data_IF_537238184475
#
_entry.id   IF_537238184475
#
_cell.length_a   1.000
_cell.length_b   1.000
_cell.length_c   1.000
_cell.angle_alpha   90.00
_cell.angle_beta   90.00
_cell.angle_gamma   90.00
#
_symmetry.space_group_name_H-M   'P 1'
#
loop_
_entity.id
_entity.type
_entity.pdbx_description
1 polymer ?
#
# COMPACT_ATOMS: atom_id res chain seq x y z
N UNK A 1 3.44 -17.06 10.10
CA UNK A 1 2.29 -16.41 10.54
C UNK A 1 1.49 -15.89 9.14
N UNK A 2 -0.37 -16.71 9.91
CA UNK A 2 -1.55 -16.17 8.54
C UNK A 2 -1.68 -14.67 8.82
N UNK A 3 -1.79 -14.15 7.90
CA UNK A 3 -2.62 -12.72 7.54
C UNK A 3 -4.35 -12.98 6.70
N UNK A 4 -5.06 -12.38 7.93
CA UNK A 4 -6.20 -12.50 7.09
C UNK A 4 -7.01 -10.94 6.51
N UNK A 5 -7.09 -11.29 5.01
CA UNK A 5 -7.86 -10.41 4.25
C UNK A 5 -9.46 -9.49 4.12
N UNK A 6 -9.26 -8.46 4.25
CA UNK A 6 -11.00 -8.22 4.20
C UNK A 6 -11.30 -7.59 3.03
N UNK A 7 -11.43 -7.70 2.42
CA UNK A 7 -12.23 -6.63 0.90
C UNK A 7 -13.15 -6.43 0.56
N UNK A 8 -13.35 -4.78 0.88
CA UNK A 8 -14.02 -3.93 1.07
C UNK A 8 -15.02 -3.10 -0.25
N UNK A 9 -16.22 -3.29 -0.49
CA UNK A 9 -16.79 -2.66 -2.00
C UNK A 9 -15.86 -3.29 -2.96
N UNK A 10 -16.55 -2.37 -4.28
CA UNK A 10 -16.30 -3.14 -5.73
C UNK A 10 -15.03 -3.02 -5.78
N UNK A 11 -13.91 -1.78 -5.50
CA UNK A 11 -12.66 -1.98 -5.15
C UNK A 11 -11.99 -2.76 -4.78
N UNK A 12 -12.08 -2.54 -3.30
CA UNK A 12 -11.52 -3.61 -2.44
C UNK A 12 -11.16 -5.42 -3.12
N UNK A 13 -12.71 -5.56 -3.37
CA UNK A 13 -13.04 -7.11 -4.31
C UNK A 13 -12.46 -7.09 -4.88
N UNK A 14 -12.18 -6.45 -6.08
CA UNK A 14 -10.96 -6.18 -7.20
C UNK A 14 -9.85 -6.01 -7.17
N UNK A 15 -9.27 -5.32 -6.13
CA UNK A 15 -7.96 -5.69 -6.01
C UNK A 15 -7.28 -6.79 -5.22
N UNK A 16 -7.86 -6.95 -3.99
CA UNK A 16 -8.21 -8.35 -3.77
C UNK A 16 -7.87 -9.89 -4.45
N UNK A 17 -8.34 -9.84 -5.63
CA UNK A 17 -8.48 -10.95 -6.72
C UNK A 17 -7.18 -10.75 -7.69
N UNK A 18 -6.82 -9.65 -7.69
CA UNK A 18 -6.01 -9.63 -8.55
C UNK A 18 -4.58 -9.88 -7.68
N UNK A 19 -4.49 -9.47 -6.59
CA UNK A 19 -3.66 -9.85 -5.69
C UNK A 19 -3.27 -11.51 -5.50
N UNK A 20 -4.29 -11.42 -5.20
CA UNK A 20 -4.26 -12.77 -4.88
C UNK A 20 -4.00 -13.61 -5.84
N UNK A 21 -4.27 -13.53 -7.13
CA UNK A 21 -3.76 -14.17 -8.44
C UNK A 21 -2.30 -13.85 -8.62
N UNK A 22 -1.65 -12.83 -8.55
CA UNK A 22 -0.49 -12.61 -8.69
C UNK A 22 0.24 -12.99 -7.38
N UNK A 23 0.14 -13.48 -6.17
CA UNK A 23 0.46 -13.68 -4.75
C UNK A 23 0.97 -14.86 -5.84
N UNK A 24 -0.28 -16.32 -6.06
CA UNK A 24 0.24 -17.63 -5.94
C UNK A 24 0.89 -17.40 -7.58
N UNK A 25 0.66 -16.77 -8.44
CA UNK A 25 1.48 -16.85 -9.76
C UNK A 25 3.24 -16.74 -9.23
N UNK A 26 3.06 -16.06 -9.06
CA UNK A 26 4.62 -15.64 -8.47
C UNK A 26 4.97 -16.36 -8.04
N UNK A 27 4.98 -17.29 -7.14
CA UNK A 27 5.15 -18.34 -6.24
C UNK A 27 5.04 -19.55 -6.74
N UNK A 28 4.34 -19.54 -7.83
CA UNK A 28 4.35 -21.47 -7.98
C UNK A 28 5.14 -21.19 -9.29
N UNK A 29 5.12 -19.73 -10.76
CA UNK A 29 5.47 -20.05 -11.87
C UNK A 29 6.65 -18.79 -11.34
N UNK A 30 7.83 -19.15 -10.89
CA UNK A 30 9.17 -18.90 -12.03
C UNK A 30 9.73 -18.82 -13.61
N UNK A 31 9.89 -17.69 -13.72
CA UNK A 31 9.95 -18.02 -15.61
C UNK A 31 11.45 -18.84 -15.55
N UNK A 32 11.40 -19.23 -16.63
CA UNK A 32 12.17 -20.83 -17.17
C UNK A 32 13.53 -20.11 -17.15
N UNK A 33 13.84 -18.74 -17.48
CA UNK A 33 15.01 -17.95 -18.07
C UNK A 33 15.92 -18.18 -16.44
N UNK A 34 15.03 -18.01 -15.50
CA UNK A 34 16.07 -17.82 -14.46
C UNK A 34 16.61 -19.03 -13.34
N UNK A 35 15.87 -20.18 -13.53
CA UNK A 35 15.57 -21.26 -13.56
C UNK A 35 16.77 -22.17 -13.48
N UNK A 36 18.14 -21.83 -14.13
CA UNK A 36 19.25 -22.81 -14.49
C UNK A 36 20.56 -21.66 -13.93
N UNK A 37 20.24 -20.49 -13.54
CA UNK A 37 21.33 -19.59 -13.02
C UNK A 37 21.54 -18.89 -11.70
N UNK A 38 20.55 -18.83 -11.37
CA UNK A 38 20.20 -18.20 -9.92
C UNK A 38 19.82 -18.37 -8.54
N UNK A 39 18.55 -19.09 -8.57
CA UNK A 39 18.14 -19.93 -7.38
C UNK A 39 17.74 -21.33 -6.96
N UNK A 40 18.35 -21.58 -5.68
CA UNK A 40 17.77 -22.88 -5.45
C UNK A 40 16.65 -23.47 -5.09
N UNK A 41 16.71 -25.00 -5.35
CA UNK A 41 15.31 -25.19 -5.50
C UNK A 41 14.81 -25.10 -4.10
N UNK A 42 15.74 -25.58 -2.64
CA UNK A 42 14.95 -25.36 -1.81
C UNK A 42 14.32 -24.51 -1.29
N UNK A 43 15.22 -23.20 -1.39
CA UNK A 43 14.93 -21.67 -1.40
C UNK A 43 13.47 -21.50 -2.61
N UNK A 44 13.64 -22.12 -3.39
CA UNK A 44 12.00 -21.61 -4.03
C UNK A 44 10.75 -22.63 -3.58
N UNK A 45 11.41 -23.91 -2.94
CA UNK A 45 9.77 -24.47 -2.00
C UNK A 45 9.50 -23.61 -0.99
N UNK A 46 10.75 -23.27 -0.06
CA UNK A 46 10.25 -22.09 1.39
C UNK A 46 9.52 -21.33 0.80
N UNK A 47 9.89 -20.76 -0.27
CA UNK A 47 9.05 -19.28 -0.40
C UNK A 47 7.51 -19.66 -1.06
N UNK A 48 7.67 -20.81 -2.07
CA UNK A 48 5.91 -21.24 -2.01
C UNK A 48 5.43 -21.52 -0.99
N UNK A 49 6.03 -22.51 0.34
CA UNK A 49 5.34 -22.65 1.48
C UNK A 49 4.99 -21.30 2.01
N UNK A 50 5.60 -20.68 2.50
CA UNK A 50 5.70 -19.48 3.17
C UNK A 50 4.18 -18.37 2.83
N UNK A 51 4.45 -18.28 1.12
CA UNK A 51 3.20 -17.85 0.75
C UNK A 51 1.81 -18.26 1.11
N UNK A 52 1.24 -19.80 1.00
CA UNK A 52 0.59 -20.62 0.99
C UNK A 52 0.15 -20.41 2.58
N UNK A 53 1.21 -20.48 3.64
CA UNK A 53 0.85 -20.62 4.85
C UNK A 53 0.49 -19.21 5.80
N UNK A 54 0.78 -17.92 4.63
CA UNK A 54 0.74 -16.78 4.90
C UNK A 54 -0.53 -16.15 4.52
N UNK A 55 -0.95 -16.53 3.28
CA UNK A 55 -2.45 -16.27 2.93
C UNK A 55 -3.42 -17.12 2.45
N UNK A 56 -2.96 -19.04 2.09
CA UNK A 56 -3.88 -19.21 1.82
C UNK A 56 -4.30 -20.37 2.85
N UNK A 57 -5.19 -21.34 2.97
CA UNK A 57 -5.71 -22.76 3.76
C UNK A 57 -5.78 -23.81 2.44
N UNK A 58 -5.17 -24.91 2.87
CA UNK A 58 -5.55 -26.26 1.86
C UNK A 58 -6.41 -26.57 2.09
N UNK A 59 -7.79 -26.73 1.16
CA UNK A 59 -8.61 -27.81 1.49
C UNK A 59 -8.59 -28.92 1.96
N UNK A 60 -9.81 -29.95 2.26
CA UNK A 60 -9.67 -30.85 3.31
C UNK A 60 -8.90 -31.98 2.04
N UNK A 61 -9.28 -32.07 0.71
CA UNK A 61 -8.78 -32.71 -0.55
C UNK A 61 -7.09 -32.30 -0.33
N UNK A 62 -6.69 -30.99 -0.07
CA UNK A 62 -5.10 -31.30 -0.51
C UNK A 62 -4.68 -30.33 -1.96
N UNK A 63 -6.34 -30.81 -2.99
CA UNK A 63 -5.81 -30.03 -4.12
C UNK A 63 -5.95 -28.59 -4.43
N UNK A 64 -6.92 -28.34 -3.72
CA UNK A 64 -7.15 -26.40 -4.05
C UNK A 64 -6.40 -26.14 -2.80
N UNK A 65 -6.34 -24.37 -2.78
CA UNK A 65 -6.62 -24.01 -2.24
C UNK A 65 -6.89 -22.36 -1.67
N UNK A 66 -7.77 -22.52 -0.71
CA UNK A 66 -8.45 -21.01 -0.19
C UNK A 66 -8.13 -20.03 0.05
N UNK A 67 -8.19 -18.66 -0.39
CA UNK A 67 -8.04 -17.33 0.20
C UNK A 67 -7.83 -16.68 1.31
N UNK A 68 -7.02 -16.90 2.67
CA UNK A 68 -7.65 -16.42 3.77
C UNK A 68 -8.18 -14.91 3.85
N UNK A 69 -9.37 -14.97 2.98
CA UNK A 69 -10.10 -13.37 2.65
C UNK A 69 -11.59 -13.49 2.54
N UNK A 70 -11.94 -12.50 3.49
CA UNK A 70 -13.28 -12.23 3.60
C UNK A 70 -13.68 -10.94 2.72
N UNK A 71 -14.78 -10.93 1.81
CA UNK A 71 -15.69 -10.19 0.88
C UNK A 71 -16.94 -10.20 1.28
N UNK A 72 -16.83 -8.65 1.09
CA UNK A 72 -17.93 -7.49 1.98
C UNK A 72 -17.81 -6.73 0.98
N UNK A 73 -19.18 -7.17 0.30
CA UNK A 73 -19.97 -5.71 -0.53
C UNK A 73 -21.62 -5.32 -0.58
N UNK A 74 -21.81 -4.09 -0.46
CA UNK A 74 -23.61 -4.73 -0.58
C UNK A 74 -24.07 -4.12 -1.53
N UNK A 75 -23.18 -5.01 -2.72
CA UNK A 75 -23.86 -5.48 -4.36
C UNK A 75 -23.09 -6.33 -4.89
N UNK A 76 -23.66 -7.82 -5.19
CA UNK A 76 -23.23 -9.11 -5.09
C UNK A 76 -22.58 -9.03 -6.90
N UNK A 77 -22.28 -8.30 -7.63
CA UNK A 77 -21.96 -8.18 -9.32
C UNK A 77 -20.74 -8.30 -8.69
N UNK A 78 -19.53 -6.80 -7.80
CA UNK A 78 -18.45 -7.24 -8.03
C UNK A 78 -17.68 -8.64 -7.33
N UNK A 79 -18.71 -8.50 -6.07
CA UNK A 79 -18.10 -10.17 -5.63
C UNK A 79 -18.28 -11.35 -6.36
N UNK A 80 -19.37 -11.68 -7.15
CA UNK A 80 -19.41 -12.63 -8.60
C UNK A 80 -18.64 -12.87 -9.80
N UNK A 81 -18.46 -11.05 -9.89
CA UNK A 81 -17.11 -11.19 -11.10
C UNK A 81 -15.87 -11.72 -10.21
N UNK A 82 -15.54 -10.82 -8.92
CA UNK A 82 -14.04 -11.58 -8.59
C UNK A 82 -13.69 -13.27 -8.38
N UNK A 83 -15.39 -13.48 -7.92
CA UNK A 83 -15.47 -15.00 -7.46
C UNK A 83 -15.38 -16.15 -8.69
N UNK A 84 -15.79 -15.64 -9.96
CA UNK A 84 -15.62 -16.49 -11.17
C UNK A 84 -14.37 -16.12 -12.21
N UNK A 85 -13.55 -15.15 -11.72
CA UNK A 85 -12.39 -14.73 -11.85
C UNK A 85 -10.95 -15.70 -11.45
N UNK A 86 -11.40 -15.84 -9.72
CA UNK A 86 -10.35 -17.01 -9.45
C UNK A 86 -10.67 -17.75 -9.27
N UNK A 87 -11.63 -18.77 -9.51
CA UNK A 87 -12.42 -19.84 -10.20
C UNK A 87 -11.73 -20.33 -11.81
N UNK A 88 -11.85 -19.06 -12.69
CA UNK A 88 -11.03 -19.69 -13.70
C UNK A 88 -9.56 -19.75 -13.77
N UNK A 89 -8.92 -19.12 -12.48
CA UNK A 89 -7.70 -19.19 -13.12
C UNK A 89 -7.05 -21.07 -12.47
N UNK A 90 -8.14 -21.47 -11.90
CA UNK A 90 -7.57 -22.92 -11.24
C UNK A 90 -6.60 -23.21 -10.44
N UNK A 91 -6.21 -22.28 -9.77
CA UNK A 91 -5.00 -21.98 -9.15
C UNK A 91 -5.62 -22.45 -7.21
N UNK A 92 -6.81 -21.39 -7.66
CA UNK A 92 -7.17 -20.68 -5.92
C UNK A 92 -8.61 -20.42 -6.01
N UNK A 93 -9.30 -20.99 -4.94
CA UNK A 93 -10.47 -19.81 -4.74
C UNK A 93 -10.75 -19.19 -3.24
N UNK A 94 -11.92 -18.33 -3.16
CA UNK A 94 -12.18 -17.88 -2.13
C UNK A 94 -12.88 -19.05 -1.22
N UNK A 95 -12.90 -18.99 -0.02
CA UNK A 95 -13.44 -19.87 0.58
C UNK A 95 -14.94 -19.70 0.99
N UNK A 96 -15.79 -20.88 0.99
CA UNK A 96 -17.14 -20.95 0.82
C UNK A 96 -17.82 -20.19 1.90
N UNK A 97 -19.05 -19.28 2.01
CA UNK A 97 -19.56 -18.60 2.99
C UNK A 97 -18.51 -17.22 3.74
N UNK A 98 -17.53 -17.06 2.69
CA UNK A 98 -17.38 -15.88 3.71
C UNK A 98 -16.96 -14.36 2.32
N UNK A 99 -18.66 -14.62 1.70
CA UNK A 99 -18.67 -13.35 1.56
C UNK A 99 -20.47 -13.22 1.44
N UNK A 100 -20.23 -11.49 2.31
CA UNK A 100 -21.25 -10.80 2.74
C UNK A 100 -21.58 -9.82 1.26
N UNK A 101 -23.26 -10.06 0.96
CA UNK A 101 -23.88 -9.27 -0.05
C UNK A 101 -25.32 -8.78 0.68
N UNK A 102 -25.03 -7.76 0.17
CA UNK A 102 -26.73 -7.18 0.59
C UNK A 102 -27.43 -6.52 -1.09
N UNK A 103 -28.94 -6.60 -0.76
CA UNK A 103 -29.61 -6.11 -1.91
C UNK A 103 -29.55 -4.71 -2.62
N UNK A 104 -29.04 -3.88 -1.57
CA UNK A 104 -28.67 -2.44 -1.55
C UNK A 104 -27.74 -1.87 -1.34
N UNK A 105 -26.92 -1.40 -2.31
CA UNK A 105 -26.19 -0.81 -1.93
C UNK A 105 -25.93 0.99 -0.93
N UNK A 106 -24.51 1.35 -1.00
CA UNK A 106 -24.91 2.93 0.39
C UNK A 106 -24.46 4.24 -0.61
N UNK A 107 -24.93 3.85 -2.11
CA UNK A 107 -25.24 4.92 -2.52
C UNK A 107 -24.19 5.99 -2.72
N UNK A 108 -22.57 5.58 -2.79
CA UNK A 108 -21.75 6.73 -2.63
C UNK A 108 -21.39 7.71 -1.44
N UNK A 109 -22.25 7.06 -0.18
CA UNK A 109 -22.81 8.41 0.64
C UNK A 109 -22.32 7.36 1.87
N UNK A 110 -20.43 8.31 2.77
CA UNK A 110 -20.53 7.38 3.98
C UNK A 110 -21.01 7.20 4.83
N UNK A 111 -22.20 8.27 5.24
CA UNK A 111 -22.95 7.89 6.61
C UNK A 111 -23.74 6.99 6.39
N UNK A 112 -24.60 6.80 5.16
CA UNK A 112 -25.46 5.75 5.03
C UNK A 112 -24.40 4.23 5.42
N UNK A 113 -23.18 4.07 4.94
CA UNK A 113 -22.47 2.97 4.62
C UNK A 113 -22.28 2.61 6.12
N UNK A 114 -21.67 3.77 7.12
CA UNK A 114 -21.17 3.94 8.55
C UNK A 114 -22.05 3.60 9.33
N UNK A 115 -23.22 4.73 9.42
CA UNK A 115 -24.35 4.63 10.78
C UNK A 115 -25.57 3.75 10.77
N UNK A 116 -25.74 2.89 9.30
CA UNK A 116 -26.56 2.09 8.85
C UNK A 116 -25.90 0.84 8.43
N UNK A 117 -26.14 0.47 7.35
CA UNK A 117 -24.84 -0.70 6.66
C UNK A 117 -24.27 -1.24 7.48
N UNK A 118 -22.96 -0.27 8.06
CA UNK A 118 -22.35 -0.90 9.05
C UNK A 118 -22.68 -1.93 10.46
N UNK A 119 -23.50 -0.93 11.30
CA UNK A 119 -23.85 -1.56 12.17
C UNK A 119 -24.60 -3.38 12.17
N UNK A 120 -25.55 -3.29 10.96
CA UNK A 120 -26.37 -3.60 10.27
C UNK A 120 -25.57 -5.21 9.99
N UNK A 121 -24.78 -5.06 9.38
CA UNK A 121 -23.76 -6.11 8.71
C UNK A 121 -22.90 -6.71 9.55
N UNK A 122 -22.47 -5.71 10.89
CA UNK A 122 -21.33 -6.04 11.92
C UNK A 122 -21.18 -7.45 12.16
N UNK A 123 -22.58 -8.17 12.87
CA UNK A 123 -22.30 -9.49 13.36
C UNK A 123 -22.26 -10.62 12.36
N UNK A 124 -22.63 -10.36 11.19
CA UNK A 124 -22.52 -11.12 10.52
C UNK A 124 -20.75 -11.61 9.77
N UNK A 125 -20.33 -10.29 9.66
CA UNK A 125 -19.19 -10.02 9.04
C UNK A 125 -18.06 -10.52 9.97
N UNK A 126 -18.73 -10.42 11.39
CA UNK A 126 -17.52 -10.70 12.91
C UNK A 126 -17.45 -12.10 12.73
N UNK A 127 -18.33 -12.94 12.66
CA UNK A 127 -18.43 -14.29 12.56
C UNK A 127 -17.86 -15.11 11.37
N UNK A 128 -17.56 -14.26 10.07
CA UNK A 128 -16.94 -14.78 8.87
C UNK A 128 -15.26 -14.65 9.12
N UNK A 129 -15.27 -13.52 9.60
CA UNK A 129 -13.69 -13.33 10.34
C UNK A 129 -13.37 -14.02 11.36
N UNK A 130 -13.87 -14.13 12.33
CA UNK A 130 -13.29 -15.40 13.30
C UNK A 130 -13.32 -16.64 13.09
N UNK A 131 -14.21 -17.14 11.47
CA UNK A 131 -13.86 -18.06 11.20
C UNK A 131 -12.74 -18.29 10.09
N UNK A 132 -12.08 -17.43 10.18
CA UNK A 132 -11.06 -17.22 9.34
C UNK A 132 -9.77 -16.93 10.13
N UNK A 133 -10.12 -16.27 11.09
CA UNK A 133 -9.05 -16.14 12.01
C UNK A 133 -8.64 -18.01 13.25
N UNK A 134 -9.91 -18.35 13.08
CA UNK A 134 -9.34 -20.03 13.90
C UNK A 134 -9.04 -20.96 12.88
N UNK A 135 -9.09 -20.54 11.37
CA UNK A 135 -8.07 -21.58 10.86
C UNK A 135 -7.21 -20.85 10.28
N UNK A 136 -6.09 -20.29 11.57
CA UNK A 136 -4.78 -19.62 11.58
C UNK A 136 -4.19 -20.37 12.78
N UNK A 137 -2.90 -20.97 12.13
CA UNK A 137 -2.26 -21.47 13.60
C UNK A 137 -1.50 -20.51 14.16
N UNK A 138 -1.14 -19.08 13.52
CA UNK A 138 -0.60 -18.58 14.19
C UNK A 138 -1.43 -17.07 13.40
N UNK A 139 -1.80 -16.31 13.83
CA UNK A 139 -3.03 -15.35 13.18
C UNK A 139 -1.51 -13.81 13.73
N UNK A 140 -1.40 -13.09 12.54
CA UNK A 140 -0.79 -11.88 12.38
C UNK A 140 -1.33 -10.39 12.46
N UNK A 141 -2.41 -10.60 11.55
CA UNK A 141 -3.66 -9.23 11.70
C UNK A 141 -4.11 -9.43 10.47
N UNK A 142 -4.95 -7.94 9.93
CA UNK A 142 -5.65 -8.01 9.13
C UNK A 142 -5.00 -6.92 8.15
N UNK A 143 -5.36 -7.83 6.99
CA UNK A 143 -4.99 -6.68 5.35
C UNK A 143 -5.95 -6.47 5.08
N UNK A 144 -6.14 -4.81 4.88
CA UNK A 144 -7.83 -4.27 4.78
C UNK A 144 -8.02 -3.64 3.41
N UNK A 145 -8.48 -4.09 2.22
CA UNK A 145 -8.47 -3.79 0.68
C UNK A 145 -9.61 -2.27 0.94
N UNK A 146 -9.47 -1.36 0.38
CA UNK A 146 -10.59 -0.50 0.39
C UNK A 146 -10.50 1.05 -0.72
N UNK A 147 -11.51 1.41 -0.80
CA UNK A 147 -11.37 3.05 -1.40
C UNK A 147 -11.76 4.12 -0.82
N UNK A 148 -11.05 5.01 -0.59
CA UNK A 148 -11.81 6.43 0.07
C UNK A 148 -13.06 6.99 0.26
N UNK A 149 -13.20 6.91 -1.59
CA UNK A 149 -14.34 7.78 -2.33
C UNK A 149 -15.66 7.07 -2.61
N UNK A 150 -15.93 5.50 -2.12
CA UNK A 150 -17.00 5.12 -2.57
C UNK A 150 -18.02 4.82 -1.09
N UNK A 151 -18.96 5.09 -1.33
CA UNK A 151 -19.84 5.20 0.06
C UNK A 151 -19.84 3.36 1.16
N UNK A 152 -19.71 2.46 0.31
CA UNK A 152 -19.46 0.97 0.31
C UNK A 152 -17.98 0.92 1.45
N UNK A 153 -16.86 0.95 0.31
CA UNK A 153 -15.78 0.77 0.71
C UNK A 153 -15.20 1.85 1.98
N UNK A 154 -15.62 3.24 1.54
CA UNK A 154 -15.24 3.78 2.43
C UNK A 154 -15.67 3.71 4.13
N UNK A 155 -17.49 3.97 4.03
CA UNK A 155 -18.42 4.20 5.15
C UNK A 155 -18.47 2.43 6.18
N UNK A 156 -18.93 1.62 5.41
CA UNK A 156 -18.74 0.47 5.95
C UNK A 156 -17.33 -0.21 6.76
N UNK A 157 -16.35 0.04 5.66
CA UNK A 157 -14.74 -0.11 6.16
C UNK A 157 -14.52 0.33 6.92
N UNK A 158 -14.74 1.75 7.41
CA UNK A 158 -14.61 2.70 8.09
C UNK A 158 -14.94 2.08 10.02
N UNK A 159 -16.74 1.62 9.56
CA UNK A 159 -17.25 1.14 10.91
C UNK A 159 -16.67 -0.27 11.01
N UNK A 160 -15.75 -1.53 9.99
CA UNK A 160 -15.61 -2.70 10.60
C UNK A 160 -14.28 -2.46 11.02
N UNK A 161 -13.30 -1.28 10.32
CA UNK A 161 -12.27 -1.14 10.57
C UNK A 161 -11.86 -1.04 12.32
N UNK A 162 -13.10 -0.21 12.68
CA UNK A 162 -12.75 0.01 14.04
C UNK A 162 -13.43 -0.69 15.15
N UNK A 163 -14.88 -1.17 14.36
CA UNK A 163 -14.78 -2.46 15.66
C UNK A 163 -13.75 -4.27 15.29
N UNK A 164 -12.97 -4.21 14.43
CA UNK A 164 -12.09 -4.87 14.33
C UNK A 164 -10.94 -4.92 15.42
N UNK A 165 -10.79 -3.38 15.49
CA UNK A 165 -10.16 -3.01 16.84
C UNK A 165 -9.90 -3.06 17.94
N UNK A 166 -11.65 -3.04 18.23
CA UNK A 166 -12.42 -3.57 18.95
C UNK A 166 -12.32 -4.74 19.62
N UNK A 167 -12.79 -5.82 19.27
CA UNK A 167 -12.64 -7.11 19.39
C UNK A 167 -11.36 -7.81 19.37
N UNK A 168 -10.33 -7.48 18.40
CA UNK A 168 -8.86 -7.74 18.26
C UNK A 168 -7.80 -6.93 18.21
N UNK A 169 -7.90 -6.27 19.74
CA UNK A 169 -6.64 -5.35 19.57
C UNK A 169 -5.47 -5.64 19.83
N UNK A 170 -5.08 -6.38 19.97
CA UNK A 170 -3.26 -6.88 19.88
C UNK A 170 -3.23 -7.50 18.28
N UNK A 171 -4.13 -7.37 17.15
CA UNK A 171 -4.03 -8.13 16.18
C UNK A 171 -3.51 -6.60 15.25
N UNK A 172 -2.39 -6.69 14.49
CA UNK A 172 -2.18 -5.61 13.23
C UNK A 172 -3.13 -5.49 12.52
N UNK A 173 -3.30 -4.20 12.03
CA UNK A 173 -4.72 -3.87 11.29
C UNK A 173 -3.67 -2.73 10.08
N UNK A 174 -3.51 -2.82 9.37
CA UNK A 174 -3.08 -2.59 7.78
C UNK A 174 -3.73 -2.19 6.60
N UNK A 175 -4.40 -1.35 6.59
CA UNK A 175 -5.12 -0.75 5.09
C UNK A 175 -4.89 -0.34 4.32
N UNK A 176 -5.03 -0.90 2.99
CA UNK A 176 -4.78 -0.22 1.57
C UNK A 176 -5.44 0.17 1.63
N UNK A 177 -5.54 1.81 1.04
CA UNK A 177 -6.56 2.66 0.89
C UNK A 177 -6.09 3.42 -1.20
N UNK A 178 -7.18 2.93 -1.66
CA UNK A 178 -6.74 3.81 -3.24
C UNK A 178 -7.62 5.38 -3.00
N UNK A 179 -6.56 6.00 -3.04
CA UNK A 179 -6.97 7.60 -3.01
C UNK A 179 -7.60 8.00 -4.78
N UNK A 180 -8.61 8.49 -4.29
CA UNK A 180 -9.42 9.04 -5.91
C UNK A 180 -8.86 9.64 -6.90
N UNK A 181 -9.27 10.01 -7.49
CA UNK A 181 -9.02 10.79 -9.05
C UNK A 181 -8.82 12.39 -8.41
N UNK A 182 -8.32 13.35 -8.49
CA UNK A 182 -8.30 14.66 -7.95
C UNK A 182 -9.20 15.18 -8.95
N UNK A 183 -9.48 15.10 -10.06
CA UNK A 183 -10.83 15.27 -10.97
C UNK A 183 -12.04 15.20 -10.82
N UNK A 184 -12.37 14.07 -10.20
CA UNK A 184 -13.30 13.67 -9.33
C UNK A 184 -14.12 12.68 -9.88
N UNK A 185 -14.51 11.54 -9.16
CA UNK A 185 -15.48 10.34 -9.81
C UNK A 185 -16.80 10.42 -9.30
N UNK A 186 -16.86 10.51 -7.92
CA UNK A 186 -17.98 10.92 -7.69
C UNK A 186 -18.15 12.56 -6.80
N UNK A 187 -19.01 13.43 -6.83
CA UNK A 187 -19.26 14.39 -6.43
C UNK A 187 -19.42 14.63 -4.77
N UNK A 188 -19.19 13.60 -4.35
CA UNK A 188 -19.27 14.00 -2.61
C UNK A 188 -17.69 12.93 -2.33
N UNK A 189 -17.33 12.46 -3.30
CA UNK A 189 -15.89 11.81 -2.81
C UNK A 189 -14.75 12.77 -1.75
N UNK A 190 -14.78 13.78 -1.72
CA UNK A 190 -13.75 14.44 -0.76
C UNK A 190 -14.34 14.69 0.67
N UNK A 191 -15.51 14.48 0.86
CA UNK A 191 -16.32 14.23 2.01
C UNK A 191 -15.91 12.69 2.48
N UNK A 192 -16.46 11.85 1.75
CA UNK A 192 -16.17 10.37 2.00
C UNK A 192 -14.77 10.04 2.48
N UNK A 193 -14.16 10.84 2.11
CA UNK A 193 -12.15 10.33 1.92
C UNK A 193 -12.00 11.26 3.21
N UNK A 194 -12.41 12.38 4.05
CA UNK A 194 -11.82 12.75 4.91
C UNK A 194 -12.53 11.90 6.17
N UNK A 195 -13.65 11.69 6.05
CA UNK A 195 -14.46 11.00 7.24
C UNK A 195 -13.68 9.74 7.49
N UNK A 196 -13.55 8.55 6.53
CA UNK A 196 -13.13 7.47 6.43
C UNK A 196 -11.57 7.93 6.73
N UNK A 197 -10.52 8.59 6.19
CA UNK A 197 -8.83 8.86 7.03
C UNK A 197 -9.34 9.13 8.26
N UNK A 198 -10.33 10.50 8.88
CA UNK A 198 -10.27 10.41 10.13
C UNK A 198 -10.62 9.42 11.26
N UNK A 199 -11.28 8.57 10.79
CA UNK A 199 -11.52 7.23 11.69
C UNK A 199 -10.86 5.86 11.33
N UNK A 200 -9.67 5.92 9.75
CA UNK A 200 -8.51 5.01 9.85
C UNK A 200 -7.55 5.26 10.52
N UNK A 201 -7.22 6.63 10.85
CA UNK A 201 -6.31 6.81 11.49
C UNK A 201 -6.06 6.54 13.14
N UNK A 202 -7.34 6.44 13.71
CA UNK A 202 -7.44 6.37 14.65
C UNK A 202 -7.22 4.88 15.06
N UNK A 203 -7.98 3.79 14.28
CA UNK A 203 -8.19 2.66 14.32
C UNK A 203 -6.84 1.84 13.90
N UNK A 204 -6.23 2.23 12.77
CA UNK A 204 -5.44 1.51 12.24
C UNK A 204 -3.76 1.56 12.58
N UNK A 205 -2.91 0.54 12.36
CA UNK A 205 -1.49 0.50 12.64
C UNK A 205 -0.88 0.89 11.37
N UNK A 206 -1.00 0.99 10.08
CA UNK A 206 -0.62 1.84 8.85
C UNK A 206 -1.93 2.25 7.98
N UNK A 207 -1.19 2.66 6.77
CA UNK A 207 -2.09 3.44 5.76
C UNK A 207 -1.34 3.52 4.30
N UNK A 208 -1.39 2.28 3.60
CA UNK A 208 -0.50 2.01 2.57
C UNK A 208 -1.68 2.81 1.48
N UNK A 209 -0.89 4.22 1.36
CA UNK A 209 -1.88 5.05 0.10
C UNK A 209 -1.63 4.94 -1.56
N UNK A 210 -2.49 5.06 -2.04
CA UNK A 210 -2.23 4.19 -3.63
C UNK A 210 -2.95 5.65 -4.38
N UNK A 211 -2.76 6.40 -5.37
CA UNK A 211 -3.42 7.88 -5.95
C UNK A 211 -4.02 6.65 -7.57
N UNK A 212 -4.61 7.26 -7.55
CA UNK A 212 -5.49 6.76 -9.24
C UNK A 212 -5.04 7.59 -10.09
N UNK A 213 -4.57 8.83 -10.07
CA UNK A 213 -3.99 9.40 -11.06
C UNK A 213 -2.38 9.77 -11.23
N UNK A 214 -1.86 8.86 -10.43
CA UNK A 214 0.29 8.60 -10.16
C UNK A 214 -0.13 7.50 -11.17
N UNK A 215 -0.98 6.39 -10.34
CA UNK A 215 -1.14 5.08 -11.23
C UNK A 215 -1.77 4.85 -13.28
N UNK A 216 -2.72 5.63 -13.10
CA UNK A 216 -3.12 6.06 -14.48
C UNK A 216 -2.26 6.74 -14.89
N UNK A 217 -1.30 7.35 -14.43
CA UNK A 217 0.22 8.28 -15.39
C UNK A 217 1.12 6.79 -15.38
N UNK A 218 1.13 5.70 -14.28
CA UNK A 218 2.31 4.61 -14.64
C UNK A 218 1.69 4.29 -15.66
N UNK A 219 0.24 3.33 -15.77
CA UNK A 219 -0.24 2.57 -17.06
C UNK A 219 -0.23 3.51 -18.37
N UNK A 220 -0.29 4.57 -18.66
CA UNK A 220 -0.26 5.12 -19.57
C UNK A 220 0.94 5.79 -20.32
N UNK A 221 2.19 5.94 -19.62
CA UNK A 221 3.46 6.62 -19.43
C UNK A 221 4.34 5.09 -19.64
N UNK A 222 4.66 4.46 -18.85
CA UNK A 222 5.38 3.07 -18.71
C UNK A 222 5.20 1.83 -19.35
N UNK A 223 3.37 1.72 -19.03
CA UNK A 223 2.86 0.40 -19.95
C UNK A 223 2.58 0.57 -21.54
N UNK A 224 2.71 2.25 -21.75
CA UNK A 224 1.89 2.57 -23.01
C UNK A 224 0.64 1.91 -23.42
N UNK A 225 -0.24 1.78 -22.68
CA UNK A 225 -1.41 1.89 -22.62
C UNK A 225 -2.08 3.11 -23.28
N UNK A 226 -2.91 2.87 -24.78
CA UNK A 226 -4.32 4.14 -25.26
C UNK A 226 -5.31 4.50 -24.27
N UNK A 227 -6.10 2.99 -23.89
CA UNK A 227 -6.77 2.96 -23.37
C UNK A 227 -6.65 1.92 -21.63
N UNK A 228 -7.10 2.82 -20.62
CA UNK A 228 -6.55 2.22 -19.40
C UNK A 228 -8.20 2.01 -19.27
N UNK A 229 -7.67 0.62 -18.38
CA UNK A 229 -9.38 0.03 -17.85
C UNK A 229 -8.67 0.37 -15.82
N UNK A 230 -9.70 -0.10 -15.19
CA UNK A 230 -9.46 0.36 -13.57
C UNK A 230 -8.77 -1.72 -13.84
N UNK A 231 -8.92 -2.80 -14.65
CA UNK A 231 -7.87 -3.90 -14.40
C UNK A 231 -7.00 -3.82 -14.37
N UNK A 232 -6.08 -2.52 -15.16
CA UNK A 232 -4.82 -2.21 -15.54
C UNK A 232 -4.16 -1.82 -14.32
N UNK A 233 -5.08 -0.53 -13.91
CA UNK A 233 -4.55 -0.10 -12.55
C UNK A 233 -4.39 -0.94 -11.07
N UNK A 234 -5.44 -2.14 -11.32
CA UNK A 234 -5.49 -3.04 -10.21
C UNK A 234 -4.30 -3.89 -10.16
N UNK A 235 -4.20 -4.30 -11.54
CA UNK A 235 -2.62 -4.66 -11.70
C UNK A 235 -1.04 -4.42 -11.50
N UNK A 236 -1.11 -2.62 -11.58
CA UNK A 236 -0.01 -1.97 -10.99
C UNK A 236 -0.33 -2.30 -10.01
N UNK A 237 -1.53 -1.77 -9.32
CA UNK A 237 -1.55 -2.19 -7.77
C UNK A 237 -1.33 -3.04 -6.80
N UNK A 238 -1.56 -4.35 -7.33
CA UNK A 238 -1.12 -6.01 -7.13
C UNK A 238 -0.18 -6.28 -7.35
N UNK A 239 0.73 -5.73 -8.37
CA UNK A 239 2.03 -5.72 -8.31
C UNK A 239 2.92 -4.82 -7.83
N UNK A 240 2.66 -3.65 -7.00
CA UNK A 240 2.74 -2.86 -5.90
C UNK A 240 2.87 -3.46 -4.70
N UNK A 241 1.79 -4.20 -4.30
CA UNK A 241 1.68 -4.94 -2.66
C UNK A 241 2.08 -6.14 -2.35
N UNK A 242 1.92 -6.84 -4.16
CA UNK A 242 2.80 -8.65 -3.87
C UNK A 242 4.44 -8.32 -3.75
N UNK A 243 5.17 -6.93 -4.27
CA UNK A 243 6.44 -6.90 -4.15
C UNK A 243 6.60 -6.40 -2.86
N UNK A 244 6.15 -6.06 -1.68
CA UNK A 244 6.52 -6.14 -0.13
C UNK A 244 5.71 -7.46 0.11
N UNK A 245 4.62 -7.96 -0.24
CA UNK A 245 3.96 -8.71 0.75
C UNK A 245 4.69 -10.27 0.69
N UNK A 246 4.92 -10.34 -0.14
CA UNK A 246 5.63 -11.52 -0.54
C UNK A 246 6.79 -12.03 0.54
N UNK A 247 7.62 -13.01 0.31
CA UNK A 247 8.51 -13.84 1.32
C UNK A 247 9.84 -13.02 1.49
N UNK A 248 10.35 -12.63 2.28
CA UNK A 248 11.81 -11.58 2.40
C UNK A 248 12.51 -12.22 3.30
N UNK A 249 13.60 -11.43 3.18
CA UNK A 249 14.76 -12.23 4.46
C UNK A 249 15.18 -10.48 4.61
N UNK A 250 16.13 -11.07 6.36
CA UNK A 250 16.37 -9.03 6.52
C UNK A 250 17.97 -9.13 5.65
N UNK A 251 18.39 -8.29 5.43
CA UNK A 251 19.28 -7.87 4.30
C UNK A 251 20.38 -7.28 5.35
N UNK A 252 21.49 -8.20 5.54
CA UNK A 252 23.08 -7.64 6.01
C UNK A 252 24.14 -7.55 5.48
N UNK A 253 24.66 -6.55 5.35
CA UNK A 253 25.60 -6.13 5.02
C UNK A 253 26.67 -7.07 4.53
N UNK A 254 27.73 -7.15 3.56
CA UNK A 254 28.88 -8.17 3.72
C UNK A 254 28.77 -9.49 4.03
N UNK A 255 27.35 -9.90 4.23
CA UNK A 255 27.26 -11.56 3.91
C UNK A 255 27.41 -11.62 2.17
N UNK A 256 27.90 -13.27 2.08
CA UNK A 256 27.48 -14.36 0.62
C UNK A 256 26.32 -14.27 0.32
N UNK A 257 26.49 -15.18 -0.40
CA UNK A 257 25.04 -15.61 -1.39
C UNK A 257 24.47 -16.78 -0.77
N UNK A 258 25.68 -17.71 0.06
CA UNK A 258 25.17 -18.27 1.06
C UNK A 258 24.71 -18.45 1.99
N UNK A 259 24.91 -17.16 2.91
CA UNK A 259 24.13 -16.73 3.79
C UNK A 259 22.45 -16.42 3.28
N UNK A 260 22.25 -16.22 2.35
CA UNK A 260 20.29 -15.95 2.11
C UNK A 260 19.66 -16.93 2.06
N UNK A 261 20.51 -18.28 1.10
CA UNK A 261 19.54 -19.05 1.35
C UNK A 261 19.67 -20.29 2.68
N UNK A 262 20.22 -20.18 4.15
CA UNK A 262 20.31 -20.27 5.08
C UNK A 262 19.69 -19.59 6.08
N UNK A 263 19.72 -18.27 5.84
CA UNK A 263 18.77 -17.10 6.25
C UNK A 263 17.52 -17.28 6.37
N UNK A 264 16.61 -16.72 7.77
CA UNK A 264 15.37 -17.38 7.87
C UNK A 264 14.38 -16.10 7.68
N UNK A 265 13.57 -16.14 6.75
CA UNK A 265 12.27 -15.33 6.55
C UNK A 265 12.03 -14.59 7.51
N UNK A 266 11.68 -13.36 7.50
CA UNK A 266 10.71 -12.56 8.14
C UNK A 266 8.71 -13.19 8.36
N UNK A 267 8.95 -13.41 9.53
CA UNK A 267 7.85 -14.12 9.84
C UNK A 267 6.71 -13.87 10.25
N UNK A 268 6.23 -12.17 10.86
CA UNK A 268 5.62 -11.38 11.46
C UNK A 268 5.81 -10.21 10.34
N UNK A 269 5.24 -10.26 9.10
CA UNK A 269 5.40 -9.39 8.08
C UNK A 269 4.59 -8.27 8.58
N UNK A 270 3.19 -8.12 8.79
CA UNK A 270 2.83 -6.90 9.19
C UNK A 270 3.25 -6.30 10.42
N UNK A 271 3.55 -7.09 11.72
CA UNK A 271 4.46 -6.17 12.50
C UNK A 271 5.83 -5.85 12.39
N UNK A 272 6.33 -6.65 11.71
CA UNK A 272 7.66 -6.02 11.16
C UNK A 272 7.56 -4.96 9.81
N UNK A 273 7.03 -4.76 9.26
CA UNK A 273 6.37 -3.56 8.22
C UNK A 273 5.95 -2.34 9.18
N UNK A 274 5.12 -2.93 10.21
CA UNK A 274 4.34 -1.15 10.76
C UNK A 274 5.69 -1.29 11.76
N UNK A 275 6.40 -1.43 11.98
CA UNK A 275 7.38 -1.65 13.21
C UNK A 275 8.57 -0.50 12.59
N UNK A 276 8.92 -1.28 11.74
CA UNK A 276 9.74 -0.09 10.71
C UNK A 276 9.46 0.51 10.02
N UNK A 277 8.38 0.93 9.64
CA UNK A 277 7.92 2.39 9.06
C UNK A 277 7.06 3.15 9.18
N UNK A 278 6.21 3.05 10.60
CA UNK A 278 5.45 3.63 11.20
C UNK A 278 5.64 3.91 12.55
N UNK A 279 7.09 4.37 13.39
CA UNK A 279 7.56 4.56 14.32
C UNK A 279 7.03 5.47 15.64
N UNK A 280 5.92 5.63 14.99
CA UNK A 280 5.18 6.92 16.24
C UNK A 280 4.01 6.81 15.67
N UNK A 281 2.92 7.20 16.67
CA UNK A 281 1.38 6.84 16.29
C UNK A 281 0.63 7.88 15.64
N UNK A 282 1.49 9.01 15.71
CA UNK A 282 0.80 10.83 14.31
C UNK A 282 1.93 10.17 13.18
N UNK A 283 2.34 9.24 12.59
CA UNK A 283 2.99 9.03 11.69
C UNK A 283 2.59 7.73 10.70
N UNK A 284 1.48 7.25 10.26
CA UNK A 284 0.79 6.00 9.51
C UNK A 284 0.40 6.21 8.00
N UNK A 285 0.90 7.27 7.76
CA UNK A 285 0.61 7.11 6.48
C UNK A 285 1.95 6.77 5.45
N UNK A 286 1.57 5.81 4.81
CA UNK A 286 2.74 5.45 3.87
C UNK A 286 2.45 5.43 2.29
N UNK A 287 3.93 5.33 1.29
CA UNK A 287 3.53 5.75 0.35
C UNK A 287 4.35 4.32 -0.66
N UNK A 288 4.43 3.44 -1.43
CA UNK A 288 4.70 2.97 -2.22
C UNK A 288 5.28 2.86 -3.64
N UNK A 289 6.91 2.84 -3.95
CA UNK A 289 6.94 3.42 -4.97
C UNK A 289 8.03 2.02 -5.88
N UNK A 290 8.28 1.59 -6.79
CA UNK A 290 8.18 0.30 -7.38
C UNK A 290 9.18 0.72 -8.74
N UNK A 291 10.29 -0.11 -8.61
CA UNK A 291 11.13 -0.34 -9.83
C UNK A 291 11.96 -1.87 -10.10
N UNK A 292 11.77 -1.73 -11.73
CA UNK A 292 11.24 -1.33 -12.79
C UNK A 292 9.71 -1.55 -12.91
N UNK A 293 9.07 -0.67 -13.88
CA UNK A 293 7.67 -0.92 -14.14
C UNK A 293 8.29 -0.54 -15.17
N UNK A 294 7.42 -1.50 -16.33
CA UNK A 294 7.27 -1.86 -18.14
C UNK A 294 6.45 -2.99 -18.38
N UNK A 295 5.97 -2.78 -19.32
CA UNK A 295 5.55 -3.42 -20.48
C UNK A 295 6.38 -5.24 -20.38
N UNK A 296 5.77 -6.18 -20.59
CA UNK A 296 6.31 -7.66 -20.71
C UNK A 296 7.50 -7.59 -22.31
N UNK A 297 6.66 -6.68 -23.15
CA UNK A 297 7.24 -6.47 -24.29
C UNK A 297 8.54 -6.01 -24.44
N UNK A 298 9.06 -4.86 -23.33
CA UNK A 298 10.15 -4.21 -23.20
C UNK A 298 11.06 -4.51 -21.98
N UNK A 299 10.38 -5.85 -21.15
CA UNK A 299 11.24 -6.29 -20.34
C UNK A 299 12.44 -7.42 -21.24
N UNK A 300 12.06 -7.75 -22.13
CA UNK A 300 12.95 -8.92 -22.31
C UNK A 300 14.44 -8.04 -23.40
N UNK A 301 14.09 -7.03 -23.29
CA UNK A 301 15.20 -6.07 -24.16
C UNK A 301 16.12 -5.50 -22.70
N UNK A 302 15.41 -4.89 -21.91
CA UNK A 302 15.97 -4.52 -21.02
C UNK A 302 16.99 -5.19 -20.00
N UNK A 303 18.11 -4.32 -19.08
CA UNK A 303 18.60 -4.99 -18.04
C UNK A 303 18.87 -4.10 -17.43
N UNK A 304 19.37 -4.27 -15.96
CA UNK A 304 19.30 -3.59 -14.48
C UNK A 304 20.49 -4.19 -13.91
N UNK A 305 20.93 -2.95 -13.31
CA UNK A 305 21.77 -2.78 -12.01
C UNK A 305 21.46 -2.31 -10.88
N UNK A 306 22.05 -3.39 -9.96
CA UNK A 306 21.61 -2.41 -8.72
C UNK A 306 21.47 -1.46 -8.01
N UNK A 307 22.93 -0.80 -8.70
CA UNK A 307 23.54 0.59 -8.58
C UNK A 307 22.37 1.62 -9.24
N UNK A 308 22.18 1.07 -10.75
CA UNK A 308 20.98 1.98 -11.33
C UNK A 308 20.01 2.21 -11.25
N UNK A 309 19.25 0.65 -10.35
CA UNK A 309 17.73 1.10 -9.69
C UNK A 309 18.54 1.50 -8.54
N UNK A 310 18.84 1.49 -7.35
CA UNK A 310 19.18 2.53 -6.12
C UNK A 310 19.26 3.57 -6.21
N UNK A 311 20.10 3.79 -7.59
CA UNK A 311 20.27 5.15 -7.87
C UNK A 311 18.66 6.49 -7.91
N UNK A 312 17.95 5.39 -9.24
CA UNK A 312 16.49 6.04 -9.45
C UNK A 312 16.03 6.64 -8.66
N UNK A 313 15.33 4.91 -7.63
CA UNK A 313 14.81 4.79 -6.44
C UNK A 313 15.19 6.26 -5.39
N UNK A 314 16.17 6.25 -5.37
CA UNK A 314 16.63 7.44 -4.30
C UNK A 314 16.17 8.93 -4.88
N UNK A 315 16.72 8.75 -5.65
CA UNK A 315 15.91 10.02 -6.29
C UNK A 315 14.83 9.76 -6.34
N UNK A 316 13.95 9.45 -6.69
CA UNK A 316 12.35 8.94 -6.77
C UNK A 316 12.03 9.39 -4.97
N UNK A 317 12.63 9.12 -4.36
CA UNK A 317 12.26 9.72 -2.96
C UNK A 317 12.77 10.90 -2.58
N UNK A 318 14.01 11.40 -3.13
CA UNK A 318 13.73 12.93 -3.20
C UNK A 318 13.18 13.91 -3.53
N UNK A 319 13.11 13.47 -4.88
CA UNK A 319 12.06 14.46 -5.49
C UNK A 319 10.30 14.26 -5.33
N UNK A 320 10.43 13.02 -4.88
CA UNK A 320 8.42 12.87 -4.72
C UNK A 320 8.22 12.30 -5.54
N UNK A 321 9.02 12.00 -6.77
CA UNK A 321 8.22 11.27 -8.31
C UNK A 321 7.88 9.85 -7.94
N UNK A 322 6.71 9.58 -8.89
CA UNK A 322 6.28 8.13 -8.76
C UNK A 322 6.61 7.06 -9.52
N UNK A 323 7.62 8.02 -10.86
CA UNK A 323 7.97 6.90 -11.61
C UNK A 323 9.59 7.53 -11.99
N UNK A 324 9.96 6.42 -12.81
CA UNK A 324 11.62 6.52 -13.20
C UNK A 324 11.63 7.87 -14.20
N UNK A 325 10.43 8.21 -15.07
CA UNK A 325 10.54 9.36 -16.28
C UNK A 325 10.02 10.27 -15.72
N UNK A 326 9.72 10.36 -14.53
CA UNK A 326 9.23 11.96 -13.41
C UNK A 326 10.35 12.35 -13.03
N UNK A 327 11.01 11.53 -12.43
CA UNK A 327 12.00 12.47 -11.64
C UNK A 327 12.48 13.67 -12.01
N UNK A 328 12.25 14.56 -11.24
CA UNK A 328 13.23 15.25 -10.83
C UNK A 328 14.68 15.62 -10.54
N UNK A 329 15.88 15.91 -11.31
CA UNK A 329 17.35 15.33 -10.82
C UNK A 329 17.80 17.03 -10.02
N UNK A 330 17.09 18.17 -10.30
CA UNK A 330 17.22 19.20 -9.91
C UNK A 330 17.30 19.26 -8.58
N UNK A 331 16.08 18.53 -7.88
CA UNK A 331 16.15 18.09 -6.50
C UNK A 331 17.22 17.68 -5.94
N UNK A 332 17.76 18.28 -4.73
CA UNK A 332 18.95 18.02 -3.85
C UNK A 332 18.76 17.72 -2.65
N UNK A 333 19.21 17.00 -1.88
CA UNK A 333 19.51 17.22 -0.29
C UNK A 333 20.06 18.15 0.02
N UNK A 334 19.16 18.81 1.10
CA UNK A 334 19.55 20.17 2.08
C UNK A 334 21.14 20.09 2.52
N UNK A 335 21.68 20.83 1.90
CA UNK A 335 23.53 21.32 2.63
C UNK A 335 23.23 21.89 3.76
N UNK A 336 23.80 21.92 5.11
CA UNK A 336 23.49 22.81 6.00
C UNK A 336 24.62 23.65 6.08
N UNK A 337 23.46 24.64 6.08
CA UNK A 337 24.17 25.80 6.15
C UNK A 337 24.70 26.34 7.04
N UNK A 338 26.44 26.60 7.08
CA UNK A 338 27.43 26.93 8.11
C UNK A 338 26.84 27.88 9.37
N UNK A 339 26.98 27.38 10.48
CA UNK A 339 26.17 28.25 11.87
C UNK A 339 26.51 29.51 11.30
N UNK A 340 27.61 30.01 11.09
CA UNK A 340 28.43 31.23 10.80
C UNK A 340 28.02 31.65 9.08
N UNK A 341 26.72 32.61 9.06
CA UNK A 341 26.30 32.81 7.97
C UNK A 341 27.04 34.00 6.98
N UNK A 342 27.10 32.80 5.90
CA UNK A 342 27.47 33.51 4.28
C UNK A 342 27.37 32.16 3.28
N UNK A 343 26.01 32.50 2.72
CA UNK A 343 25.80 31.59 0.96
C UNK A 343 26.81 32.50 0.48
N UNK A 344 27.72 31.83 0.00
CA UNK A 344 29.16 32.55 -0.93
C UNK A 344 28.82 32.17 -2.48
N UNK A 345 27.73 31.83 -2.61
CA UNK A 345 27.30 31.76 -4.16
C UNK A 345 25.98 32.61 -4.38
N UNK A 346 25.29 33.50 -3.62
CA UNK A 346 24.48 34.35 -4.71
C UNK A 346 25.29 35.59 -4.75
N UNK A 347 24.88 35.54 -6.04
CA UNK A 347 25.33 36.65 -7.00
C UNK A 347 24.19 37.94 -6.85
N UNK A 348 25.01 39.24 -6.43
CA UNK A 348 23.68 40.25 -6.17
C UNK A 348 22.44 40.57 -7.15
N UNK A 349 21.45 39.86 -7.39
CA UNK A 349 20.33 40.28 -8.31
C UNK A 349 20.27 39.40 -8.45
N UNK A 350 20.39 37.80 -8.06
CA UNK A 350 19.27 36.59 -8.87
C UNK A 350 18.22 36.29 -7.42
N UNK A 351 17.02 36.28 -7.75
CA UNK A 351 16.21 35.97 -6.64
C UNK A 351 16.63 34.89 -6.42
N UNK A 352 16.05 33.98 -4.57
CA UNK A 352 16.02 32.68 -4.43
C UNK A 352 15.40 31.49 -5.48
N UNK A 353 16.47 30.92 -6.13
CA UNK A 353 16.39 30.18 -7.20
C UNK A 353 16.26 28.74 -6.48
N UNK A 354 15.84 28.52 -5.57
CA UNK A 354 15.71 26.98 -4.31
C UNK A 354 14.55 26.85 -4.65
N UNK A 355 13.44 25.89 -5.37
CA UNK A 355 12.10 25.59 -5.11
C UNK A 355 12.69 24.56 -4.18
N UNK A 356 12.99 24.53 -2.88
CA UNK A 356 13.92 23.13 -1.67
C UNK A 356 11.96 22.61 -1.68
N UNK A 357 11.96 21.87 -2.58
CA UNK A 357 10.80 20.36 -2.50
C UNK A 357 11.71 19.41 -2.57
N UNK A 358 12.40 19.29 -1.34
CA UNK A 358 13.17 17.98 -0.74
C UNK A 358 11.79 17.47 0.11
N UNK A 359 11.70 15.77 -0.15
CA UNK A 359 10.47 15.06 0.72
C UNK A 359 11.04 14.66 1.77
N UNK A 360 11.25 15.03 3.05
CA UNK A 360 11.49 14.56 4.00
C UNK A 360 10.85 12.75 4.52
N UNK A 361 11.44 11.97 4.60
CA UNK A 361 11.43 11.27 5.80
C UNK A 361 11.37 10.85 6.87
N UNK A 362 10.48 9.91 7.43
CA UNK A 362 10.41 9.08 8.73
C UNK A 362 11.37 8.21 8.96
N UNK A 363 10.96 7.01 7.94
CA UNK A 363 10.96 5.52 7.75
C UNK A 363 10.80 5.48 6.62
N UNK A 364 12.04 4.64 6.09
CA UNK A 364 11.86 4.07 5.20
C UNK A 364 12.38 2.14 4.96
N UNK A 365 11.50 1.55 3.85
CA UNK A 365 11.89 0.29 3.92
C UNK A 365 12.08 0.27 2.85
N UNK A 366 13.19 -0.43 2.52
CA UNK A 366 13.64 -0.81 0.80
C UNK A 366 13.37 -2.20 1.10
N UNK A 367 12.84 -3.11 -0.20
CA UNK A 367 12.61 -4.38 -0.33
C UNK A 367 13.70 -4.87 -1.61
N UNK A 368 14.38 -5.24 -1.58
CA UNK A 368 14.82 -6.08 -3.05
C UNK A 368 15.38 -6.96 -3.18
N UNK A 369 14.49 -7.48 -4.47
CA UNK A 369 14.42 -9.00 -5.03
C UNK A 369 15.37 -8.94 -5.97
N UNK A 370 15.88 -10.46 -6.48
CA UNK A 370 16.49 -10.75 -7.74
C UNK A 370 17.97 -11.52 -7.15
N UNK A 371 18.66 -11.12 -8.62
CA UNK A 371 19.91 -11.80 -8.65
C UNK A 371 21.13 -10.91 -7.97
N UNK A 372 21.88 -11.62 -7.17
CA UNK A 372 23.25 -11.04 -7.07
C UNK A 372 22.64 -9.78 -5.95
N UNK A 373 21.72 -9.81 -5.41
CA UNK A 373 20.89 -8.77 -4.07
C UNK A 373 22.18 -8.84 -3.17
N UNK A 374 22.64 -9.44 -2.78
CA UNK A 374 23.70 -9.71 -1.61
C UNK A 374 24.64 -8.47 -2.33
N UNK A 375 25.12 -8.07 -3.62
CA UNK A 375 25.89 -7.37 -3.82
C UNK A 375 25.60 -5.72 -3.54
N UNK A 376 24.33 -5.22 -3.10
CA UNK A 376 23.86 -4.48 -3.39
C UNK A 376 24.32 -2.89 -2.63
N UNK A 377 25.14 -2.16 -3.36
CA UNK A 377 25.10 -0.79 -2.73
C UNK A 377 24.19 0.27 -1.88
N UNK A 378 24.33 -0.17 -0.33
CA UNK A 378 22.78 0.90 0.25
C UNK A 378 23.28 2.20 1.25
N UNK A 379 25.08 1.72 1.06
CA UNK A 379 25.18 3.43 1.49
C UNK A 379 24.65 4.71 1.02
N UNK A 380 24.13 4.73 -0.28
CA UNK A 380 23.59 5.85 -0.32
C UNK A 380 22.03 6.39 -0.06
N UNK A 381 21.54 5.28 1.12
CA UNK A 381 20.19 5.22 1.62
C UNK A 381 20.28 5.39 3.42
N UNK A 382 21.63 5.47 3.71
CA UNK A 382 21.72 5.76 5.23
C UNK A 382 22.46 6.93 5.37
N UNK A 383 22.54 8.33 4.30
CA UNK A 383 22.58 9.40 4.25
C UNK A 383 21.23 9.96 5.35
N UNK A 384 21.68 10.54 6.95
CA UNK A 384 20.65 10.39 7.73
C UNK A 384 20.01 11.78 7.42
N UNK A 385 20.54 12.82 6.76
CA UNK A 385 19.63 14.06 6.26
C UNK A 385 18.50 13.34 5.04
N UNK A 386 18.49 12.23 4.38
CA UNK A 386 17.27 12.12 3.66
C UNK A 386 16.24 11.98 4.99
N UNK A 387 16.12 11.90 6.35
CA UNK A 387 15.33 11.67 7.14
C UNK A 387 14.88 13.00 8.02
N UNK A 388 13.77 13.35 9.07
CA UNK A 388 13.39 14.36 9.88
C UNK A 388 14.71 14.05 11.32
N UNK A 389 15.05 15.50 10.88
CA UNK A 389 16.06 15.37 12.07
C UNK A 389 16.03 14.77 12.88
N UNK A 390 15.03 15.02 13.94
CA UNK A 390 14.43 14.18 14.87
C UNK A 390 14.83 12.79 15.38
N UNK A 391 15.11 11.94 13.89
CA UNK A 391 15.11 10.41 13.68
C UNK A 391 16.63 10.08 14.03
N UNK A 392 16.64 9.14 14.73
CA UNK A 392 18.18 8.97 14.70
C UNK A 392 19.38 8.20 14.07
N UNK A 393 20.17 8.18 13.90
CA UNK A 393 20.46 7.79 12.66
C UNK A 393 20.94 6.50 12.92
N UNK A 394 20.58 6.26 11.67
CA UNK A 394 20.73 4.57 11.25
C UNK A 394 19.54 3.90 11.50
N UNK A 395 18.74 4.48 12.35
CA UNK A 395 17.29 3.57 11.99
C UNK A 395 16.22 3.81 11.42
N UNK A 396 16.19 5.15 10.41
CA UNK A 396 15.32 5.10 9.50
C UNK A 396 15.02 4.54 8.49
N UNK A 397 16.42 3.48 8.15
CA UNK A 397 15.88 3.20 6.64
C UNK A 397 16.28 1.53 7.17
N UNK A 398 14.98 0.78 6.58
CA UNK A 398 15.18 -0.34 6.97
C UNK A 398 15.23 -1.73 5.56
N UNK A 399 16.22 -2.73 5.36
CA UNK A 399 16.48 -3.42 4.24
C UNK A 399 15.86 -4.76 4.47
N UNK A 400 14.92 -5.25 3.53
CA UNK A 400 14.59 -6.63 3.19
C UNK A 400 14.97 -6.95 1.83
N UNK A 401 15.27 -7.80 1.45
CA UNK A 401 16.06 -8.97 0.38
C UNK A 401 15.33 -10.39 0.35
N UNK A 402 15.30 -10.35 -1.22
CA UNK A 402 15.07 -11.81 -1.51
C UNK A 402 16.02 -12.37 -2.46
N UNK A 403 16.77 -13.55 -2.90
CA UNK A 403 17.40 -13.44 -3.54
C UNK A 403 16.90 -14.00 -5.12
N UNK A 404 15.24 -14.76 -4.89
CA UNK A 404 14.51 -14.80 -6.11
C UNK A 404 14.20 -13.58 -6.52
N UNK A 405 14.00 -13.79 -7.92
CA UNK A 405 13.47 -12.79 -9.02
C UNK A 405 11.42 -12.96 -8.36
N UNK A 406 11.30 -11.33 -9.04
CA UNK A 406 9.96 -11.11 -8.81
C UNK A 406 8.88 -10.65 -10.22
N UNK A 407 7.83 -11.16 -10.47
CA UNK A 407 6.83 -11.16 -11.36
C UNK A 407 7.76 -11.19 -12.54
N UNK A 408 8.70 -12.20 -13.15
CA UNK A 408 9.55 -12.02 -14.19
C UNK A 408 10.62 -10.56 -14.38
N UNK A 409 10.36 -10.21 -13.36
CA UNK A 409 11.37 -8.81 -13.06
C UNK A 409 12.90 -9.81 -12.56
N UNK A 410 14.19 -10.11 -12.88
CA UNK A 410 15.46 -10.51 -12.90
C UNK A 410 15.98 -9.39 -11.33
N UNK A 411 15.71 -8.33 -11.61
CA UNK A 411 16.13 -7.58 -10.20
C UNK A 411 14.86 -6.78 -9.97
N UNK A 412 14.49 -6.47 -9.06
CA UNK A 412 13.55 -5.43 -8.16
C UNK A 412 13.80 -4.47 -7.39
N UNK A 413 13.42 -3.55 -6.73
CA UNK A 413 13.48 -2.84 -5.58
C UNK A 413 12.34 -2.06 -5.53
N UNK A 414 12.10 -1.99 -4.26
CA UNK A 414 10.22 -1.35 -3.68
C UNK A 414 10.16 -0.65 -2.60
N UNK A 415 10.76 0.61 -2.77
CA UNK A 415 10.36 1.50 -1.33
C UNK A 415 8.70 1.94 -0.83
N UNK A 416 8.76 1.43 0.23
CA UNK A 416 7.58 1.80 1.62
C UNK A 416 8.21 3.06 1.92
N UNK A 417 7.47 3.93 2.19
CA UNK A 417 7.70 5.33 2.37
C UNK A 417 6.47 5.69 3.34
N UNK A 418 7.60 6.21 5.09
CA UNK A 418 6.36 7.24 5.49
C UNK A 418 7.44 8.56 5.43
N UNK A 419 6.83 9.63 4.48
CA UNK A 419 7.30 10.90 4.20
C UNK A 419 6.36 11.41 3.93
N UNK A 420 7.06 12.56 3.51
CA UNK A 420 6.00 14.27 3.45
C UNK A 420 4.76 13.89 2.00
N UNK A 421 5.08 13.01 1.13
CA UNK A 421 4.34 12.57 0.37
C UNK A 421 3.09 12.78 0.22
N UNK A 422 2.05 11.97 1.02
CA UNK A 422 0.71 12.12 0.99
C UNK A 422 0.23 14.10 1.03
N UNK A 423 1.12 14.66 2.14
CA UNK A 423 0.89 16.28 2.62
C UNK A 423 -0.15 16.60 0.99
N UNK A 424 0.74 17.16 0.01
CA UNK A 424 -0.07 17.69 -1.33
C UNK A 424 -1.53 17.33 -1.42
N UNK A 425 -1.75 15.83 -2.09
CA UNK A 425 -3.16 15.14 -1.76
C UNK A 425 -4.11 15.31 -0.78
N UNK A 426 -3.42 15.48 0.07
CA UNK A 426 -4.47 15.08 0.92
C UNK A 426 -4.88 16.73 1.54
N UNK A 427 -4.06 17.93 1.67
CA UNK A 427 -4.31 19.41 1.92
C UNK A 427 -5.52 19.81 0.71
N UNK A 428 -5.05 19.08 -0.89
CA UNK A 428 -6.38 19.48 -1.89
C UNK A 428 -7.74 18.97 -1.42
N UNK A 429 -7.72 17.82 -0.99
CA UNK A 429 -8.99 17.14 -0.60
C UNK A 429 -9.60 17.70 0.34
N UNK A 430 -8.81 18.37 1.44
CA UNK A 430 -9.42 18.46 2.64
C UNK A 430 -9.92 20.59 2.26
N UNK A 431 -9.15 20.68 1.47
CA UNK A 431 -9.51 22.52 0.97
C UNK A 431 -10.91 22.65 0.35
N UNK A 432 -11.01 21.12 -0.98
CA UNK A 432 -12.11 20.91 -1.83
C UNK A 432 -13.23 20.78 -0.32
N UNK A 433 -13.44 19.62 0.44
CA UNK A 433 -14.64 19.23 1.10
C UNK A 433 -14.86 20.77 2.00
N UNK A 434 -13.83 21.41 2.56
CA UNK A 434 -13.98 22.50 3.48
C UNK A 434 -14.51 23.41 2.45
N UNK A 435 -14.43 23.92 1.32
CA UNK A 435 -15.32 24.62 0.39
C UNK A 435 -17.06 24.36 -0.01
N UNK A 436 -16.84 22.82 -0.05
CA UNK A 436 -18.29 22.61 -0.35
C UNK A 436 -19.01 22.49 1.41
N UNK A 437 -18.21 22.03 2.48
CA UNK A 437 -19.25 22.34 3.70
C UNK A 437 -19.35 23.51 3.67
N UNK A 438 -18.63 24.46 3.62
CA UNK A 438 -19.19 26.09 3.88
C UNK A 438 -19.98 26.34 3.38
N UNK A 439 -20.20 25.77 1.97
CA UNK A 439 -21.01 25.77 0.79
C UNK A 439 -22.97 25.58 1.08
N UNK A 440 -22.72 24.70 2.63
CA UNK A 440 -23.54 23.78 3.03
C UNK A 440 -23.86 22.42 1.28
N UNK A 441 -23.14 22.17 0.92
CA UNK A 441 -23.04 21.28 -0.79
C UNK A 441 -23.35 20.01 -0.61
N UNK A 442 -24.43 19.29 -0.75
CA UNK A 442 -24.58 17.93 -0.49
C UNK A 442 -24.76 17.56 1.26
N UNK A 443 -24.04 18.46 2.50
CA UNK A 443 -23.89 18.35 3.67
C UNK A 443 -26.10 17.32 3.79
N UNK A 444 -26.73 17.90 3.45
CA UNK A 444 -28.40 16.93 3.68
C UNK A 444 -28.23 15.85 3.43
N UNK A 445 -27.50 15.34 2.36
CA UNK A 445 -27.33 14.10 1.89
C UNK A 445 -26.72 13.00 3.24
N UNK A 446 -26.13 13.71 4.33
CA UNK A 446 -25.13 12.90 5.34
C UNK A 446 -25.88 13.34 6.66
N UNK A 447 -26.33 14.18 6.89
CA UNK A 447 -27.21 14.59 7.74
C UNK A 447 -28.38 13.50 8.11
N UNK A 448 -29.58 13.40 6.73
CA UNK A 448 -30.31 12.34 6.69
C UNK A 448 -30.22 11.13 7.39
N UNK A 449 -28.96 10.64 7.17
CA UNK A 449 -28.60 9.41 8.06
C UNK A 449 -28.19 9.62 9.23
N UNK A 450 -28.05 10.34 9.91
CA UNK A 450 -28.07 10.64 11.46
C UNK A 450 -26.83 11.07 11.58
N UNK A 451 -26.34 11.80 10.50
CA UNK A 451 -24.72 12.27 11.07
C UNK A 451 -25.09 13.67 11.31
N UNK A 452 -24.34 14.01 12.10
CA UNK A 452 -24.11 15.73 12.49
C UNK A 452 -23.79 16.52 12.05
N UNK A 453 -23.23 17.35 12.16
CA UNK A 453 -22.70 18.49 11.74
C UNK A 453 -21.21 18.56 12.14
N UNK A 454 -20.97 18.22 13.29
CA UNK A 454 -19.58 18.30 14.52
C UNK A 454 -18.64 17.34 14.11
N UNK A 455 -19.25 16.19 13.53
CA UNK A 455 -18.72 14.98 13.16
C UNK A 455 -17.80 15.16 11.24
N UNK A 456 -18.62 16.59 11.02
CA UNK A 456 -17.26 17.30 9.30
C UNK A 456 -16.38 17.69 10.35
N UNK A 457 -16.31 18.67 11.16
CA UNK A 457 -15.60 19.42 12.03
C UNK A 457 -14.47 19.13 12.50
N UNK A 458 -14.68 17.94 13.23
CA UNK A 458 -13.71 16.94 14.00
C UNK A 458 -12.62 16.08 13.15
N UNK A 459 -13.23 15.26 11.69
CA UNK A 459 -12.93 15.05 10.74
C UNK A 459 -12.20 16.24 10.51
N UNK A 460 -12.35 17.10 9.75
CA UNK A 460 -11.54 18.44 9.40
C UNK A 460 -10.36 18.51 10.61
N UNK A 461 -10.22 18.75 11.61
CA UNK A 461 -9.29 18.85 12.68
C UNK A 461 -8.64 17.57 12.60
N UNK A 462 -9.21 16.59 13.18
CA UNK A 462 -8.20 15.80 12.76
C UNK A 462 -7.32 15.43 11.51
N UNK A 463 -7.91 15.49 10.57
CA UNK A 463 -7.27 15.50 9.14
C UNK A 463 -6.00 16.63 8.69
N UNK A 464 -6.47 18.26 9.30
CA UNK A 464 -5.89 19.12 9.41
C UNK A 464 -4.47 18.97 10.17
N UNK A 465 -4.31 18.42 11.52
CA UNK A 465 -3.70 18.27 12.72
C UNK A 465 -2.56 16.87 11.81
N UNK A 466 -3.32 15.57 11.37
CA UNK A 466 -2.00 15.14 10.30
C UNK A 466 -1.36 15.78 9.58
N UNK A 467 -1.75 16.94 8.47
CA UNK A 467 -0.89 17.39 7.55
C UNK A 467 -0.07 18.28 8.13
N UNK A 468 -0.93 19.17 9.39
CA UNK A 468 0.31 19.81 10.28
C UNK A 468 1.43 19.30 10.50
N UNK A 469 1.26 17.51 11.14
CA UNK A 469 2.78 16.58 11.90
C UNK A 469 3.51 16.28 10.48
N UNK A 470 2.57 16.27 9.36
CA UNK A 470 3.65 15.87 8.20
C UNK A 470 4.78 17.18 7.64
N UNK A 471 3.56 18.21 7.84
CA UNK A 471 4.10 19.38 7.24
C UNK A 471 5.26 19.76 8.12
N UNK A 472 5.53 19.59 9.16
CA UNK A 472 6.93 19.80 9.79
C UNK A 472 8.06 18.94 10.30
N UNK A 473 7.94 18.32 9.12
CA UNK A 473 8.55 16.89 9.03
C UNK A 473 10.14 17.77 8.85
#
# INVERSE_FOLDING_TARGET
MSVVSLQLGQCGNQIGGELFNLLIEDATKLNPQFFSKSVDSKVNHEYDCEVVERFFTRDKTGNSLNARAVMIDMESKAISQTLSQAKKSGKWCYPEGQQFCQKRGSGNNWAHGFLEHGPKSWERVLDMVQKEVEKCDRFCGFLIFMSLAGGTGSGVGAYITGSLRDEFPHSFILNQVVWPYGTGEVIVQNYNAILTLSHLYRCSDGIVILENDKLQNICSRLMNLKHISFKDINEVISHKLASVLQPVKLFSQGRDAGFYKHATSVRNLLGDLIEQVCPHPEYKLMTLKNIPQMSEKSLAYSTYTWTGLLKHLRQMLIADASMEEGIDWEVKIPVPSNPDGEDYHQRPGELPRLKTRFNKSIANLLVLRGVDVHKSDLASFTDPRLNASWVPSGCATTIWCHPRPFNNYEKSATLLSNSQTPVAPLNFVVQKAWNMFTSRAYVHQYLKYGMAEDHFVDSFAATEQIIKSYSSL
#
